data_IF_513219094487
#
_entry.id   IF_513219094487
#
_cell.length_a   1.000
_cell.length_b   1.000
_cell.length_c   1.000
_cell.angle_alpha   90.00
_cell.angle_beta   90.00
_cell.angle_gamma   90.00
#
_symmetry.space_group_name_H-M   'P 1'
#
loop_
_entity.id
_entity.type
_entity.pdbx_description
1 polymer ?
#
# COMPACT_ATOMS: atom_id res chain seq x y z
N UNK A 1 11.88 15.67 -3.01
CA UNK A 1 10.13 15.51 -2.57
C UNK A 1 9.52 14.36 -3.39
N UNK A 2 8.90 13.32 -2.50
CA UNK A 2 8.42 12.43 -3.77
C UNK A 2 7.30 12.90 -4.40
N UNK A 3 7.36 12.69 -5.62
CA UNK A 3 6.09 12.16 -6.73
C UNK A 3 5.57 11.42 -6.87
N UNK A 4 4.08 10.98 -6.67
CA UNK A 4 3.85 9.91 -6.53
C UNK A 4 2.31 9.71 -7.68
N UNK A 5 2.33 8.84 -8.40
CA UNK A 5 1.57 8.29 -9.55
C UNK A 5 0.72 6.78 -9.12
N UNK A 6 -0.37 6.97 -8.27
CA UNK A 6 -1.42 5.70 -7.82
C UNK A 6 -2.34 5.78 -9.10
N UNK A 7 -2.70 4.63 -8.95
CA UNK A 7 -4.13 4.18 -9.58
C UNK A 7 -4.27 2.91 -8.75
N UNK A 8 -5.08 2.91 -7.30
CA UNK A 8 -5.28 1.96 -6.99
C UNK A 8 -6.89 2.03 -6.23
N UNK A 9 -7.64 0.97 -6.99
CA UNK A 9 -9.10 0.59 -6.54
C UNK A 9 -9.58 -0.20 -5.40
N UNK A 10 -10.36 0.46 -5.17
CA UNK A 10 -11.18 -0.81 -3.95
C UNK A 10 -12.14 -0.70 -3.98
N UNK A 11 -12.48 -1.65 -3.38
CA UNK A 11 -14.04 -2.67 -3.61
C UNK A 11 -14.33 -3.29 -2.13
N UNK A 12 -15.82 -3.16 -1.68
CA UNK A 12 -16.12 -3.52 -0.44
C UNK A 12 -16.29 -2.69 0.13
N UNK A 13 -16.18 -2.65 1.65
CA UNK A 13 -16.59 -1.67 2.53
C UNK A 13 -16.16 -0.18 2.11
N UNK A 14 -14.85 -0.28 1.15
CA UNK A 14 -14.72 1.42 0.61
C UNK A 14 -14.66 1.04 -0.46
N UNK A 15 -15.35 1.60 -1.15
CA UNK A 15 -15.52 1.71 -3.11
C UNK A 15 -14.77 3.04 -3.65
N UNK A 16 -13.56 2.80 -4.74
CA UNK A 16 -13.65 4.19 -5.38
C UNK A 16 -11.93 3.76 -5.85
N UNK A 17 -11.28 5.04 -6.49
CA UNK A 17 -10.24 4.84 -6.79
C UNK A 17 -9.17 5.94 -6.12
N UNK A 18 -7.91 5.33 -5.66
CA UNK A 18 -7.29 6.78 -5.15
C UNK A 18 -5.98 6.95 -6.63
N UNK A 19 -6.25 8.27 -6.89
CA UNK A 19 -5.60 8.78 -7.67
C UNK A 19 -4.95 10.08 -7.63
N UNK A 20 -4.94 10.87 -6.36
CA UNK A 20 -4.57 11.79 -6.17
C UNK A 20 -4.31 11.61 -4.51
N UNK A 21 -2.74 11.93 -4.65
CA UNK A 21 -1.56 12.48 -3.80
C UNK A 21 -2.25 13.53 -2.49
N UNK A 22 -2.42 13.80 -1.39
CA UNK A 22 -2.84 14.37 -0.28
C UNK A 22 -1.46 14.67 -0.55
N UNK A 23 -1.21 16.47 -0.07
CA UNK A 23 -0.15 17.55 0.30
C UNK A 23 0.53 17.07 1.71
N UNK A 24 1.65 16.72 1.48
CA UNK A 24 2.29 16.48 2.73
C UNK A 24 2.51 18.00 3.95
N UNK A 25 2.09 17.46 4.75
CA UNK A 25 2.48 17.85 6.16
C UNK A 25 2.26 16.77 7.11
N UNK A 26 2.90 16.51 8.63
CA UNK A 26 3.11 16.14 9.45
C UNK A 26 2.19 14.77 10.03
N UNK A 27 0.89 14.72 9.46
CA UNK A 27 0.02 13.86 9.12
C UNK A 27 0.12 12.85 7.92
N UNK A 28 0.72 13.67 7.06
CA UNK A 28 0.33 12.48 5.92
C UNK A 28 1.48 12.54 4.64
N UNK A 29 2.37 12.38 5.66
CA UNK A 29 3.56 12.08 5.11
C UNK A 29 3.92 10.76 3.73
N UNK A 30 4.04 10.85 2.71
CA UNK A 30 4.43 10.01 1.84
C UNK A 30 5.47 9.53 1.93
N UNK A 31 6.18 8.38 1.41
CA UNK A 31 7.48 8.34 1.40
C UNK A 31 7.78 7.08 0.63
N UNK A 32 8.69 7.47 -0.79
CA UNK A 32 9.66 6.79 -1.70
C UNK A 32 10.39 5.56 -0.60
N UNK A 33 10.40 4.60 -0.93
CA UNK A 33 11.42 3.73 -0.40
C UNK A 33 11.80 3.03 -1.18
N UNK A 34 13.05 2.77 -1.66
CA UNK A 34 13.69 2.23 -2.66
C UNK A 34 14.89 1.90 -3.13
N UNK A 35 15.80 2.11 -3.79
CA UNK A 35 17.28 2.23 -3.92
C UNK A 35 17.87 1.37 -2.62
N UNK A 36 18.39 0.17 -2.29
CA UNK A 36 19.81 -0.29 -1.31
C UNK A 36 18.71 -0.82 -0.28
N UNK A 37 16.99 -0.71 -0.14
CA UNK A 37 15.97 -1.65 0.31
C UNK A 37 17.01 -3.34 1.03
N UNK A 38 17.69 -3.62 -0.39
CA UNK A 38 17.48 -4.93 -0.52
C UNK A 38 18.78 -5.40 0.51
N UNK A 39 19.64 -4.50 0.87
CA UNK A 39 21.16 -4.28 1.57
C UNK A 39 20.14 -4.61 2.92
N UNK A 40 19.25 -3.51 3.41
CA UNK A 40 18.90 -3.84 4.80
C UNK A 40 17.92 -4.82 5.09
N UNK A 41 17.81 -5.30 4.48
CA UNK A 41 16.86 -6.84 4.05
C UNK A 41 15.23 -6.83 4.14
N UNK A 42 14.69 -5.34 3.74
CA UNK A 42 13.34 -4.91 4.31
C UNK A 42 12.96 -3.78 3.45
N UNK A 43 11.89 -3.62 2.74
CA UNK A 43 11.25 -2.74 1.62
C UNK A 43 9.97 -2.37 2.41
N UNK A 44 9.67 -0.72 2.30
CA UNK A 44 8.31 -0.36 2.88
C UNK A 44 8.31 1.32 1.77
N UNK A 45 7.46 1.32 1.42
CA UNK A 45 6.69 2.18 1.21
C UNK A 45 5.47 2.78 1.49
N UNK A 46 5.25 4.13 1.13
CA UNK A 46 3.98 4.52 2.23
C UNK A 46 3.16 5.30 1.18
N UNK A 47 1.99 5.65 0.81
CA UNK A 47 1.76 6.99 0.33
C UNK A 47 0.01 7.29 1.16
N UNK A 48 -0.44 8.41 1.23
CA UNK A 48 -1.31 9.25 1.17
C UNK A 48 -2.44 9.69 0.22
N UNK A 49 -3.57 9.09 0.00
CA UNK A 49 -4.10 10.09 -1.22
C UNK A 49 -5.88 10.10 -0.58
N UNK A 50 -6.34 10.65 -1.34
CA UNK A 50 -7.95 10.63 -1.88
C UNK A 50 -8.69 9.65 -2.15
N UNK A 51 -9.85 9.41 -1.25
CA UNK A 51 -10.65 8.18 -1.88
C UNK A 51 -11.96 9.14 -1.47
N UNK A 52 -12.63 9.53 -2.70
CA UNK A 52 -13.27 10.23 -2.83
C UNK A 52 -12.82 11.71 -2.53
N UNK A 53 -13.83 11.83 -1.26
CA UNK A 53 -13.74 13.16 -0.40
C UNK A 53 -12.43 12.60 1.04
N UNK A 54 -12.43 11.96 1.40
CA UNK A 54 -11.40 11.71 2.67
C UNK A 54 -10.31 10.87 2.49
N UNK A 55 -9.11 11.27 2.88
CA UNK A 55 -8.22 10.86 3.42
C UNK A 55 -7.79 9.39 3.60
N UNK A 56 -7.22 8.60 3.03
CA UNK A 56 -6.43 7.27 3.60
C UNK A 56 -4.86 7.24 3.15
N UNK A 57 -4.50 6.36 3.91
CA UNK A 57 -3.05 5.96 4.11
C UNK A 57 -3.01 4.59 3.84
N UNK A 58 -1.96 4.31 2.49
CA UNK A 58 -1.72 3.29 2.32
C UNK A 58 0.06 2.40 2.49
N UNK A 59 -0.13 1.51 3.28
CA UNK A 59 1.20 1.01 3.73
C UNK A 59 1.67 -0.16 3.10
N UNK A 60 3.24 -0.28 2.53
CA UNK A 60 3.12 -1.73 1.84
C UNK A 60 4.86 -1.84 2.54
N UNK A 61 4.71 -3.13 2.86
CA UNK A 61 5.89 -3.83 4.02
C UNK A 61 6.05 -4.99 3.23
N UNK A 62 7.48 -5.37 3.01
CA UNK A 62 8.09 -6.64 2.72
C UNK A 62 9.32 -6.90 3.75
N UNK A 63 9.40 -7.58 4.71
CA UNK A 63 9.93 -7.64 5.80
C UNK A 63 11.57 -8.34 5.25
N UNK A 64 11.18 -9.27 4.45
CA UNK A 64 12.36 -10.68 4.10
C UNK A 64 12.56 -9.88 2.56
N UNK A 65 12.78 -8.82 2.51
CA UNK A 65 12.80 -8.23 0.94
C UNK A 65 13.57 -8.76 0.40
N UNK A 66 13.98 -8.93 -1.29
CA UNK A 66 14.98 -9.77 -1.66
C UNK A 66 15.33 -8.98 -3.17
N UNK A 67 15.31 -7.68 -2.97
CA UNK A 67 15.17 -7.17 -4.61
C UNK A 67 13.46 -7.41 -5.11
N UNK A 68 13.33 -6.53 -6.55
CA UNK A 68 12.11 -6.41 -7.42
C UNK A 68 11.80 -7.77 -7.77
N UNK A 69 10.84 -7.80 -7.67
CA UNK A 69 9.72 -9.08 -8.29
C UNK A 69 8.56 -9.00 -7.45
N UNK A 70 7.98 -10.46 -7.68
CA UNK A 70 6.86 -10.66 -6.77
C UNK A 70 7.08 -11.01 -5.43
N UNK A 71 6.39 -10.88 -4.67
CA UNK A 71 6.01 -11.43 -3.54
C UNK A 71 4.09 -11.95 -2.96
N UNK A 72 4.25 -13.28 -2.53
CA UNK A 72 3.13 -13.38 -2.52
C UNK A 72 2.54 -13.51 -0.62
N UNK A 73 1.56 -13.49 -0.39
CA UNK A 73 0.08 -12.88 0.76
C UNK A 73 1.38 -13.05 2.32
N UNK A 74 1.77 -14.49 2.63
CA UNK A 74 2.72 -14.35 3.90
C UNK A 74 3.80 -13.50 3.54
N UNK A 75 4.68 -13.15 2.56
CA UNK A 75 5.99 -12.44 2.72
C UNK A 75 5.74 -10.98 2.44
N UNK A 76 4.88 -10.53 2.18
CA UNK A 76 4.39 -8.98 2.60
C UNK A 76 3.22 -8.57 3.74
N UNK A 77 2.83 -7.07 3.67
CA UNK A 77 1.25 -6.47 4.50
C UNK A 77 1.42 -5.50 3.57
N UNK A 78 0.02 -5.70 3.43
CA UNK A 78 -0.47 -3.97 3.11
C UNK A 78 -1.69 -3.63 4.29
N UNK A 79 -1.53 -2.30 4.22
CA UNK A 79 -2.80 -2.23 5.58
C UNK A 79 -3.08 -0.71 4.91
N UNK A 80 -4.51 -0.67 4.83
CA UNK A 80 -5.08 0.65 4.07
C UNK A 80 -5.96 1.17 6.04
N UNK A 81 -5.72 2.12 5.90
CA UNK A 81 -6.30 2.84 7.31
C UNK A 81 -6.48 4.41 6.66
N UNK A 82 -8.14 4.96 7.46
CA UNK A 82 -8.98 5.99 7.02
C UNK A 82 -7.78 7.01 8.21
N UNK A 83 -7.55 8.49 7.56
CA UNK A 83 -6.56 9.19 8.26
C UNK A 83 -6.83 9.58 9.98
N UNK A 84 -8.26 9.07 10.61
CA UNK A 84 -8.71 9.88 11.42
C UNK A 84 -8.72 8.32 12.52
N UNK A 85 -8.06 7.12 11.43
CA UNK A 85 -8.37 5.94 12.42
C UNK A 85 -9.44 5.41 12.59
N UNK A 86 -10.31 5.76 12.15
CA UNK A 86 -11.78 5.01 12.46
C UNK A 86 -12.18 3.59 11.48
N UNK A 87 -11.06 3.50 10.55
CA UNK A 87 -11.43 1.82 9.55
C UNK A 87 -9.52 1.89 9.47
N UNK A 88 -9.70 0.45 9.65
CA UNK A 88 -7.70 -0.12 9.63
C UNK A 88 -7.96 -1.95 8.51
N UNK A 89 -7.96 -1.50 7.60
CA UNK A 89 -7.91 -2.96 6.92
C UNK A 89 -6.44 -3.77 6.40
N UNK A 90 -5.96 -4.69 6.82
CA UNK A 90 -4.78 -5.10 6.51
C UNK A 90 -4.91 -6.29 6.10
N UNK A 91 -3.62 -6.68 5.15
CA UNK A 91 -3.58 -8.27 4.29
C UNK A 91 -3.16 -9.24 4.98
N UNK A 92 -3.92 -10.26 5.11
CA UNK A 92 -3.67 -11.46 6.02
C UNK A 92 -2.97 -12.31 5.43
N UNK A 93 -1.90 -13.45 5.93
CA UNK A 93 -1.25 -14.09 5.12
C UNK A 93 -1.82 -15.66 4.53
N UNK A 94 -2.90 -15.64 5.15
CA UNK A 94 -4.08 -16.69 4.53
C UNK A 94 -5.09 -16.44 3.39
N UNK A 95 -4.74 -15.18 3.29
CA UNK A 95 -5.34 -14.42 1.55
C UNK A 95 -4.71 -14.90 0.85
N UNK A 96 -4.89 -14.87 -0.89
CA UNK A 96 -4.23 -14.89 -1.97
C UNK A 96 -4.00 -13.39 -2.09
N UNK A 97 -2.94 -13.18 -2.39
CA UNK A 97 -2.28 -11.65 -2.73
C UNK A 97 -0.86 -11.75 -3.60
N UNK A 98 -1.17 -10.68 -4.10
CA UNK A 98 0.37 -10.55 -5.33
C UNK A 98 0.71 -9.52 -5.01
N UNK A 99 1.89 -8.70 -4.21
CA UNK A 99 2.63 -7.83 -3.95
C UNK A 99 3.94 -7.48 -5.26
N UNK A 100 4.08 -6.82 -6.35
CA UNK A 100 5.07 -6.77 -7.10
C UNK A 100 5.53 -5.50 -7.19
N UNK A 101 7.28 -5.61 -7.04
CA UNK A 101 8.33 -4.63 -6.69
C UNK A 101 8.73 -4.46 -8.17
N UNK A 102 9.05 -2.96 -8.80
CA UNK A 102 9.32 -2.99 -9.72
C UNK A 102 10.85 -2.62 -9.48
N UNK A 103 11.46 -3.04 -10.96
CA UNK A 103 13.25 -2.70 -10.98
C UNK A 103 13.59 -1.07 -10.60
N UNK A 104 13.07 -0.41 -10.04
CA UNK A 104 13.24 1.10 -9.76
C UNK A 104 13.43 0.79 -7.90
N UNK A 105 12.29 -0.01 -7.38
CA UNK A 105 12.03 -0.57 -6.19
C UNK A 105 11.52 0.53 -5.90
N UNK A 106 10.95 1.67 -6.69
CA UNK A 106 9.86 2.56 -6.16
C UNK A 106 8.27 2.63 -6.53
N UNK A 107 8.35 1.49 -7.78
CA UNK A 107 7.05 0.92 -8.28
C UNK A 107 6.37 -0.28 -8.07
N UNK A 108 5.00 -0.54 -8.30
CA UNK A 108 5.33 -1.72 -8.44
C UNK A 108 3.40 -1.71 -8.41
N UNK A 109 2.77 -3.06 -8.15
CA UNK A 109 1.56 -3.54 -8.48
C UNK A 109 0.79 -4.58 -7.10
N UNK A 110 -0.30 -4.17 -7.19
CA UNK A 110 -0.90 -4.99 -6.01
C UNK A 110 -1.91 -5.50 -6.38
N UNK A 111 -2.61 -6.65 -5.81
CA UNK A 111 -3.83 -7.43 -5.70
C UNK A 111 -4.04 -8.44 -4.24
N UNK A 112 -4.93 -7.68 -3.35
CA UNK A 112 -5.14 -8.26 -2.45
C UNK A 112 -6.39 -8.31 -1.45
N UNK A 113 -6.70 -8.94 -1.13
CA UNK A 113 -8.13 -9.26 -0.28
C UNK A 113 -7.55 -8.62 1.14
N UNK A 114 -8.12 -7.79 2.27
CA UNK A 114 -7.83 -7.55 3.50
C UNK A 114 -9.04 -7.17 4.13
N UNK A 115 -8.42 -7.42 5.27
CA UNK A 115 -9.12 -8.29 6.89
C UNK A 115 -9.51 -6.50 7.12
N UNK A 116 -10.88 -6.68 7.67
CA UNK A 116 -11.20 -5.56 8.97
C UNK A 116 -10.85 -5.84 10.14
N UNK A 117 -9.86 -5.14 10.60
CA UNK A 117 -9.68 -5.56 12.09
C UNK A 117 -10.22 -4.67 12.73
N UNK A 118 -11.29 -3.96 12.58
CA UNK A 118 -12.12 -4.14 14.12
C UNK A 118 -13.10 -5.89 13.28
N UNK A 119 -13.33 -5.98 12.83
CA UNK A 119 -14.58 -7.24 12.34
C UNK A 119 -13.73 -8.48 12.38
N UNK A 120 -12.35 -9.06 12.34
CA UNK A 120 -11.86 -9.64 11.49
C UNK A 120 -11.90 -10.77 10.39
N UNK A 121 -12.92 -9.83 9.34
CA UNK A 121 -13.40 -10.66 8.36
C UNK A 121 -12.89 -9.52 7.02
N UNK A 122 -12.94 -10.12 6.03
CA UNK A 122 -12.27 -10.11 5.14
C UNK A 122 -13.65 -8.77 4.05
N UNK A 123 -13.38 -7.77 4.13
CA UNK A 123 -13.78 -6.79 3.87
C UNK A 123 -13.72 -5.92 2.83
N UNK A 124 -12.29 -6.20 2.02
CA UNK A 124 -11.69 -4.86 1.08
C UNK A 124 -11.04 -5.47 0.02
N UNK A 125 -10.88 -4.83 -0.92
CA UNK A 125 -10.33 -5.80 -2.06
C UNK A 125 -9.41 -4.65 -2.70
N UNK A 126 -8.25 -4.59 -2.55
CA UNK A 126 -7.11 -3.38 -3.03
C UNK A 126 -6.41 -4.00 -4.40
N UNK A 127 -7.03 -3.43 -5.24
CA UNK A 127 -6.14 -3.96 -6.85
C UNK A 127 -5.57 -2.29 -7.78
N UNK A 128 -4.72 -2.26 -8.30
CA UNK A 128 -3.71 -1.41 -8.75
C UNK A 128 -2.13 -1.30 -8.64
N UNK A 129 -2.14 -0.32 -9.03
CA UNK A 129 -0.61 -0.37 -9.38
C UNK A 129 -0.37 1.59 -8.93
N UNK A 130 1.31 1.37 -8.65
CA UNK A 130 1.91 3.21 -8.10
C UNK A 130 2.78 2.88 -8.48
N UNK A 131 3.60 4.34 -8.97
CA UNK A 131 5.19 4.38 -8.78
C UNK A 131 5.53 5.88 -8.35
N UNK A 132 6.56 6.30 -7.56
CA UNK A 132 7.55 7.12 -6.83
C UNK A 132 8.45 7.25 -7.42
N UNK A 133 8.82 9.07 -7.39
CA UNK A 133 9.47 9.27 -7.27
C UNK A 133 10.52 10.31 -6.48
N UNK A 134 11.81 10.53 -6.29
CA UNK A 134 12.18 11.28 -5.14
C UNK A 134 13.28 12.30 -6.07
#
# INVERSE_FOLDING_TARGET
VAVWEEDLNFSGELNGAMKAVVPVDSTTRSECTGHNSKTAGAWASRLFGFVGSDVYGVLFTVAKYRGPGSYSGPQFTVQVHRLDGSAVWQSSGANQATLTVGDDEESGSVDSALTNLSTNQPALQLRGNWSCRT
#
